data_IF_305067208531
#
_entry.id   IF_305067208531
#
_cell.length_a   1.000
_cell.length_b   1.000
_cell.length_c   1.000
_cell.angle_alpha   90.00
_cell.angle_beta   90.00
_cell.angle_gamma   90.00
#
_symmetry.space_group_name_H-M   'P 1'
#
loop_
_entity.id
_entity.type
_entity.pdbx_description
1 polymer ?
#
# COMPACT_ATOMS: atom_id res chain seq x y z
N UNK A 1 -6.80 7.72 32.53
CA UNK A 1 -7.87 7.01 31.67
C UNK A 1 -7.51 6.68 30.10
N UNK A 2 -7.69 5.55 30.28
CA UNK A 2 -6.88 4.95 28.19
C UNK A 2 -7.95 5.36 27.29
N UNK A 3 -6.92 6.66 26.95
CA UNK A 3 -7.61 7.29 25.90
C UNK A 3 -7.95 6.37 24.79
N UNK A 4 -7.19 5.13 24.23
CA UNK A 4 -7.02 4.49 23.21
C UNK A 4 -7.43 2.76 23.66
N UNK A 5 -8.32 2.15 23.24
CA UNK A 5 -8.83 1.18 23.64
C UNK A 5 -9.44 1.08 25.03
N UNK A 6 -9.82 2.07 25.50
CA UNK A 6 -10.63 1.35 26.89
C UNK A 6 -11.47 0.42 27.66
N UNK A 7 -11.68 -0.26 26.77
CA UNK A 7 -11.84 -1.80 27.12
C UNK A 7 -10.94 -3.38 26.85
N UNK A 8 -9.90 -2.86 26.50
CA UNK A 8 -8.61 -3.60 26.46
C UNK A 8 -7.97 -3.98 24.96
N UNK A 9 -6.66 -5.02 25.04
CA UNK A 9 -6.29 -4.87 23.29
C UNK A 9 -7.40 -5.65 22.26
N UNK A 10 -7.10 -5.27 21.01
CA UNK A 10 -7.50 -5.77 19.82
C UNK A 10 -7.46 -7.27 20.14
N UNK A 11 -8.52 -8.26 19.71
CA UNK A 11 -7.75 -9.44 19.45
C UNK A 11 -6.50 -9.82 18.47
N UNK A 12 -5.66 -10.83 18.33
CA UNK A 12 -4.59 -11.01 17.88
C UNK A 12 -4.76 -11.63 16.04
N UNK A 13 -5.66 -11.56 15.70
CA UNK A 13 -6.86 -12.06 14.50
C UNK A 13 -6.44 -10.56 14.07
N UNK A 14 -5.35 -10.02 12.78
CA UNK A 14 -5.17 -8.97 12.22
C UNK A 14 -5.92 -9.14 10.89
N UNK A 15 -7.64 -8.94 11.60
CA UNK A 15 -7.85 -8.72 10.30
C UNK A 15 -8.54 -7.25 10.28
N UNK A 16 -8.30 -6.23 9.46
CA UNK A 16 -8.80 -4.78 9.72
C UNK A 16 -10.40 -4.46 9.81
N UNK A 17 -10.87 -5.19 9.30
CA UNK A 17 -12.60 -5.82 9.16
C UNK A 17 -12.67 -6.13 10.72
N UNK A 18 -12.51 -7.39 11.46
CA UNK A 18 -12.86 -7.59 12.76
C UNK A 18 -12.36 -6.56 13.90
N UNK A 19 -11.12 -5.82 13.26
CA UNK A 19 -10.50 -4.90 14.59
C UNK A 19 -11.32 -3.46 14.23
N UNK A 20 -12.10 -3.42 13.39
CA UNK A 20 -12.98 -1.75 13.16
C UNK A 20 -14.11 -2.36 13.89
N UNK A 21 -14.67 -3.72 14.19
CA UNK A 21 -15.45 -3.88 15.49
C UNK A 21 -17.02 -4.11 14.46
N UNK A 22 -16.14 -4.52 13.16
CA UNK A 22 -17.38 -5.22 12.25
C UNK A 22 -18.30 -6.47 12.51
N UNK A 23 -19.69 -6.33 13.30
CA UNK A 23 -20.48 -7.00 13.41
C UNK A 23 -21.18 -7.58 12.03
N UNK A 24 -21.08 -8.86 11.79
CA UNK A 24 -21.65 -9.12 10.69
C UNK A 24 -23.41 -9.04 10.67
N UNK A 25 -23.51 -8.37 9.60
CA UNK A 25 -24.53 -7.70 9.36
C UNK A 25 -24.96 -6.26 9.96
N UNK A 26 -23.69 -5.80 10.58
CA UNK A 26 -23.97 -4.21 10.67
C UNK A 26 -24.57 -3.47 9.72
N UNK A 27 -24.37 -3.74 8.35
CA UNK A 27 -25.55 -2.77 7.10
C UNK A 27 -27.29 -3.22 7.07
N UNK A 28 -27.53 -3.84 8.21
CA UNK A 28 -28.92 -4.16 8.39
C UNK A 28 -28.95 -3.52 9.69
N UNK A 29 -27.93 -2.77 10.69
CA UNK A 29 -29.03 -2.15 11.90
C UNK A 29 -29.09 -0.79 11.11
N UNK A 30 -30.26 -0.22 12.76
CA UNK A 30 -30.05 1.30 12.25
C UNK A 30 -29.50 1.95 12.04
N UNK A 31 -28.16 2.04 12.50
CA UNK A 31 -27.07 2.79 12.29
C UNK A 31 -26.88 2.82 10.71
N UNK A 32 -27.73 1.77 9.71
CA UNK A 32 -27.13 2.02 8.27
C UNK A 32 -28.34 2.64 7.56
N UNK A 33 -29.17 3.45 8.32
CA UNK A 33 -30.18 4.22 7.83
C UNK A 33 -29.70 5.52 6.96
N UNK A 34 -30.25 5.36 5.99
CA UNK A 34 -29.57 6.60 5.00
C UNK A 34 -28.06 6.41 4.31
N UNK A 35 -27.57 5.14 4.31
CA UNK A 35 -26.26 4.78 3.80
C UNK A 35 -26.54 3.69 3.30
N UNK A 36 -25.64 3.27 2.23
CA UNK A 36 -25.68 1.96 1.07
C UNK A 36 -25.61 1.34 2.01
N UNK A 37 -25.81 -0.02 1.34
CA UNK A 37 -25.76 -1.24 2.20
C UNK A 37 -24.59 -2.17 1.72
N UNK A 38 -23.49 -1.89 0.59
CA UNK A 38 -22.46 -2.43 0.28
C UNK A 38 -22.14 -4.20 0.58
N UNK A 39 -23.42 -4.88 1.32
CA UNK A 39 -23.20 -6.09 1.33
C UNK A 39 -22.44 -6.80 0.22
N UNK A 40 -21.31 -7.62 0.68
CA UNK A 40 -20.25 -8.80 -0.17
C UNK A 40 -20.97 -9.79 -0.43
N UNK A 41 -21.08 -10.07 -1.57
CA UNK A 41 -21.77 -11.93 -1.78
C UNK A 41 -20.88 -12.58 -1.41
N UNK A 42 -21.60 -13.46 -0.37
CA UNK A 42 -20.61 -15.06 -0.37
C UNK A 42 -20.97 -16.04 -1.71
N UNK A 43 -20.11 -17.58 -1.95
CA UNK A 43 -20.44 -18.58 -2.33
C UNK A 43 -22.35 -18.90 -1.99
N UNK A 44 -22.74 -19.03 -3.25
CA UNK A 44 -24.15 -19.86 -2.73
C UNK A 44 -25.36 -19.01 -2.25
N UNK A 45 -25.08 -17.74 -2.10
CA UNK A 45 -25.62 -16.43 -1.93
C UNK A 45 -26.63 -16.11 -3.38
N UNK A 46 -27.83 -15.95 -2.96
CA UNK A 46 -28.62 -15.02 -4.13
C UNK A 46 -28.62 -13.29 -4.36
N UNK A 47 -28.17 -12.92 -5.23
CA UNK A 47 -28.27 -12.07 -5.83
C UNK A 47 -29.62 -11.49 -6.87
N UNK A 48 -30.09 -10.44 -6.52
CA UNK A 48 -31.40 -9.89 -7.17
C UNK A 48 -31.00 -8.99 -8.00
N UNK A 49 -30.97 -8.53 -9.21
CA UNK A 49 -31.28 -8.03 -10.62
C UNK A 49 -32.46 -7.31 -11.19
N UNK A 50 -32.78 -6.28 -11.03
CA UNK A 50 -34.49 -6.26 -11.47
C UNK A 50 -34.17 -4.88 -12.45
N UNK A 51 -34.51 -5.51 -13.84
CA UNK A 51 -34.32 -4.77 -14.75
C UNK A 51 -35.21 -3.92 -15.11
N UNK A 52 -36.14 -4.16 -14.50
CA UNK A 52 -37.17 -2.61 -14.68
C UNK A 52 -36.97 -1.31 -13.50
N UNK A 53 -35.66 -2.05 -12.43
CA UNK A 53 -35.64 -0.59 -11.47
C UNK A 53 -33.80 -0.04 -12.05
N UNK A 54 -32.98 -1.16 -11.92
CA UNK A 54 -31.58 -0.93 -12.64
C UNK A 54 -31.32 0.46 -13.85
N UNK A 55 -30.39 1.00 -13.68
CA UNK A 55 -29.67 1.51 -14.55
C UNK A 55 -29.11 0.75 -15.78
N UNK A 56 -28.61 -0.06 -15.80
CA UNK A 56 -27.89 -1.32 -16.09
C UNK A 56 -28.04 -2.74 -15.87
N UNK A 57 -27.07 -3.78 -16.03
CA UNK A 57 -27.09 -5.29 -15.92
C UNK A 57 -26.11 -5.41 -14.56
N UNK A 58 -25.68 -4.91 -13.94
CA UNK A 58 -24.77 -4.99 -13.00
C UNK A 58 -25.04 -4.36 -11.53
N UNK A 59 -26.53 -3.57 -11.76
CA UNK A 59 -27.07 -3.62 -10.57
C UNK A 59 -27.74 -4.35 -10.07
N UNK A 60 -27.94 -5.16 -8.30
CA UNK A 60 -28.01 -6.26 -7.80
C UNK A 60 -28.32 -5.72 -6.25
N UNK A 61 -29.02 -6.14 -5.61
CA UNK A 61 -29.78 -6.16 -4.27
C UNK A 61 -29.57 -7.56 -3.61
N UNK A 62 -28.47 -7.58 -2.48
CA UNK A 62 -28.94 -8.85 -1.73
C UNK A 62 -30.39 -9.02 -1.27
N UNK A 63 -31.00 -10.51 -0.33
CA UNK A 63 -31.80 -10.48 -0.46
C UNK A 63 -32.51 -10.08 0.13
N UNK A 64 -32.38 -9.21 1.70
CA UNK A 64 -32.52 -8.29 2.79
C UNK A 64 -33.28 -6.96 1.84
N UNK A 65 -32.09 -6.46 0.95
CA UNK A 65 -32.91 -5.40 0.64
C UNK A 65 -33.80 -5.72 -0.57
N UNK A 66 -33.72 -6.95 -1.64
CA UNK A 66 -34.86 -6.94 -2.55
C UNK A 66 -35.90 -7.10 -1.97
N UNK A 67 -35.87 -7.79 -0.36
CA UNK A 67 -37.32 -8.20 0.15
C UNK A 67 -37.75 -6.33 0.74
N UNK A 68 -37.45 -5.70 1.05
CA UNK A 68 -37.17 -4.70 1.94
C UNK A 68 -37.87 -3.41 0.71
N UNK A 69 -37.68 -3.62 -0.73
CA UNK A 69 -38.04 -2.68 -1.43
C UNK A 69 -39.15 -3.38 -2.29
N UNK A 70 -39.83 -2.48 -3.08
CA UNK A 70 -41.09 -2.99 -4.20
C UNK A 70 -40.91 -3.63 -5.44
N UNK A 71 -41.02 -4.52 -5.73
CA UNK A 71 -40.46 -5.27 -7.02
C UNK A 71 -41.75 -5.87 -7.77
N UNK A 72 -42.89 -5.63 -7.28
CA UNK A 72 -44.27 -6.09 -7.83
C UNK A 72 -44.57 -6.18 -9.23
N UNK A 73 -44.46 -6.91 -9.99
CA UNK A 73 -44.81 -6.69 -11.86
C UNK A 73 -43.53 -6.40 -12.27
N UNK A 74 -42.31 -6.27 -11.79
CA UNK A 74 -41.11 -6.09 -12.47
C UNK A 74 -40.19 -7.49 -12.81
N UNK A 75 -39.66 -6.97 -14.15
CA UNK A 75 -38.75 -8.24 -14.72
C UNK A 75 -37.66 -8.47 -13.65
N UNK A 76 -37.27 -9.41 -12.61
CA UNK A 76 -36.28 -10.13 -11.81
C UNK A 76 -35.70 -11.33 -12.34
N UNK A 77 -34.40 -10.66 -12.55
CA UNK A 77 -33.67 -11.78 -12.49
C UNK A 77 -32.70 -12.82 -11.12
N UNK A 78 -32.96 -13.55 -10.93
CA UNK A 78 -32.06 -13.86 -9.87
C UNK A 78 -30.59 -14.94 -9.69
N UNK A 79 -29.28 -15.05 -9.46
CA UNK A 79 -28.68 -15.28 -9.52
C UNK A 79 -27.50 -16.02 -8.72
N UNK A 80 -26.86 -16.95 -8.16
CA UNK A 80 -26.60 -17.09 -7.31
C UNK A 80 -25.01 -17.16 -7.86
N UNK A 81 -24.38 -16.12 -6.51
CA UNK A 81 -23.13 -15.81 -6.34
C UNK A 81 -21.97 -17.06 -6.56
N UNK A 82 -21.23 -16.89 -7.01
CA UNK A 82 -19.71 -18.02 -7.17
C UNK A 82 -18.91 -17.75 -6.11
N UNK A 83 -18.99 -16.74 -5.05
CA UNK A 83 -18.00 -15.92 -4.43
C UNK A 83 -17.59 -14.50 -5.09
N UNK A 84 -17.12 -13.80 -3.89
CA UNK A 84 -16.43 -12.08 -5.37
C UNK A 84 -17.24 -12.08 -6.08
N UNK A 85 -18.44 -12.07 -6.27
CA UNK A 85 -19.31 -11.54 -7.22
C UNK A 85 -19.82 -9.74 -7.07
N UNK A 86 -19.48 -9.31 -6.64
CA UNK A 86 -19.78 -7.93 -6.45
C UNK A 86 -20.40 -7.41 -5.03
N UNK A 87 -21.06 -6.14 -4.55
CA UNK A 87 -21.54 -5.79 -3.65
C UNK A 87 -22.80 -5.69 -3.97
N UNK A 88 -23.94 -5.25 -2.57
CA UNK A 88 -25.18 -4.88 -2.88
C UNK A 88 -25.32 -3.11 -3.10
N UNK A 89 -25.67 -3.11 -3.88
CA UNK A 89 -26.29 -1.69 -5.09
C UNK A 89 -27.32 -0.61 -4.10
N UNK A 90 -27.90 -1.50 -3.10
CA UNK A 90 -29.01 -0.69 -2.16
C UNK A 90 -28.41 0.93 -1.47
N UNK A 91 -29.39 1.84 -1.74
CA UNK A 91 -28.89 2.90 -1.14
C UNK A 91 -28.04 3.86 -2.57
N UNK A 92 -27.93 3.55 -3.12
CA UNK A 92 -27.29 3.95 -4.24
C UNK A 92 -28.25 4.46 -5.28
N UNK A 93 -28.00 5.78 -5.48
CA UNK A 93 -29.13 6.46 -6.11
C UNK A 93 -28.82 6.53 -7.77
N UNK A 94 -27.71 6.37 -8.14
CA UNK A 94 -27.47 6.15 -9.38
C UNK A 94 -27.32 5.06 -9.83
N UNK A 95 -27.66 3.81 -8.96
CA UNK A 95 -27.57 2.33 -9.83
C UNK A 95 -29.59 2.30 -10.21
N UNK A 96 -30.41 3.46 -9.90
CA UNK A 96 -31.63 2.99 -10.04
C UNK A 96 -32.49 3.99 -11.12
N UNK A 97 -33.60 3.80 -12.15
CA UNK A 97 -33.87 4.30 -12.77
C UNK A 97 -35.18 5.30 -12.15
N UNK A 98 -35.36 4.44 -11.20
CA UNK A 98 -36.60 5.59 -9.90
C UNK A 98 -36.02 4.84 -8.75
N UNK A 99 -36.94 5.74 -7.53
CA UNK A 99 -36.04 5.52 -6.35
C UNK A 99 -36.54 4.33 -5.71
N UNK A 100 -35.59 3.59 -4.87
CA UNK A 100 -36.09 2.50 -4.24
C UNK A 100 -36.03 2.35 -2.52
N UNK A 101 -37.45 2.68 -1.76
CA UNK A 101 -37.57 2.59 -0.49
C UNK A 101 -37.05 1.49 -0.01
N UNK A 102 -36.01 0.99 0.42
CA UNK A 102 -35.98 0.04 1.45
C UNK A 102 -36.21 0.33 3.02
N UNK A 103 -36.68 -0.25 3.61
CA UNK A 103 -37.10 0.20 4.91
C UNK A 103 -35.73 0.05 5.90
N UNK A 104 -34.43 -0.41 5.43
CA UNK A 104 -33.14 -0.57 6.27
C UNK A 104 -32.59 0.76 5.85
N UNK A 105 -31.91 0.98 4.63
CA UNK A 105 -31.08 2.06 3.95
C UNK A 105 -32.01 3.33 3.13
N UNK A 106 -32.99 3.31 3.29
CA UNK A 106 -34.26 5.00 2.98
C UNK A 106 -33.93 5.76 4.42
N UNK A 107 -34.24 7.00 4.18
CA UNK A 107 -34.38 8.25 5.15
C UNK A 107 -35.80 7.65 5.28
N UNK A 108 -36.16 7.81 6.58
CA UNK A 108 -37.87 7.84 6.72
C UNK A 108 -37.98 9.19 6.52
N UNK A 109 -38.91 9.83 5.63
CA UNK A 109 -39.21 10.84 5.43
C UNK A 109 -40.55 11.08 6.99
N UNK A 110 -40.13 11.28 8.06
CA UNK A 110 -40.24 11.95 9.75
C UNK A 110 -40.13 13.65 9.43
N UNK A 111 -41.14 14.24 9.40
CA UNK A 111 -40.93 16.19 9.78
C UNK A 111 -39.69 15.68 11.15
N UNK A 112 -39.43 17.06 10.66
CA UNK A 112 -37.90 17.70 11.18
C UNK A 112 -38.24 17.59 13.29
N UNK A 113 -37.74 16.10 13.13
CA UNK A 113 -37.19 16.44 14.68
C UNK A 113 -36.20 16.93 14.23
N UNK A 114 -35.89 17.89 15.37
CA UNK A 114 -34.68 18.74 15.79
C UNK A 114 -34.13 17.81 16.09
N UNK A 115 -33.09 16.49 16.17
CA UNK A 115 -32.24 15.47 16.52
C UNK A 115 -31.60 16.18 17.25
N UNK A 116 -31.90 17.03 18.70
CA UNK A 116 -30.59 17.00 19.42
C UNK A 116 -29.73 16.27 19.87
N UNK A 117 -29.34 15.67 18.22
CA UNK A 117 -28.27 14.64 18.55
C UNK A 117 -26.66 15.23 18.88
N UNK A 118 -26.32 14.47 19.95
CA UNK A 118 -25.09 14.91 20.31
C UNK A 118 -24.31 15.12 19.48
N UNK A 119 -23.65 16.61 19.03
CA UNK A 119 -22.33 16.66 18.50
C UNK A 119 -21.44 15.39 18.49
N UNK A 120 -21.04 14.72 17.49
CA UNK A 120 -19.96 14.06 18.02
C UNK A 120 -18.87 14.21 18.45
N UNK A 121 -18.90 13.83 19.51
CA UNK A 121 -18.15 14.55 20.54
C UNK A 121 -16.53 14.73 20.20
N UNK A 122 -16.51 15.91 19.43
CA UNK A 122 -15.30 15.85 18.69
C UNK A 122 -14.01 15.29 19.24
N UNK A 123 -13.20 15.15 18.60
CA UNK A 123 -11.65 14.33 18.77
C UNK A 123 -11.03 15.34 19.79
N UNK A 124 -10.18 14.81 20.87
CA UNK A 124 -9.19 15.85 22.15
C UNK A 124 -8.88 16.51 20.97
N UNK A 125 -8.74 18.20 20.90
CA UNK A 125 -8.26 19.02 20.16
C UNK A 125 -6.44 18.48 19.68
N UNK A 126 -5.72 18.28 20.91
CA UNK A 126 -4.17 17.98 21.30
C UNK A 126 -4.23 16.62 20.33
N UNK A 127 -5.21 15.25 20.66
CA UNK A 127 -5.50 14.14 19.44
C UNK A 127 -5.49 14.95 18.17
N UNK A 128 -6.07 15.36 17.79
CA UNK A 128 -6.67 16.24 16.08
C UNK A 128 -5.25 16.83 15.82
N UNK A 129 -4.61 17.98 16.60
CA UNK A 129 -3.23 18.81 16.25
C UNK A 129 -2.17 17.80 16.22
N UNK A 130 -2.39 16.57 17.37
CA UNK A 130 -1.06 15.28 16.45
C UNK A 130 -0.90 14.35 15.39
N UNK A 131 -2.25 14.03 15.31
CA UNK A 131 -2.51 13.68 13.92
C UNK A 131 -2.53 14.48 13.02
N UNK A 132 -2.60 15.96 12.52
CA UNK A 132 -2.67 16.99 11.38
C UNK A 132 -0.63 17.17 11.54
N UNK A 133 -0.13 16.95 12.41
CA UNK A 133 0.93 17.24 13.10
C UNK A 133 2.23 16.32 12.53
N UNK A 134 1.17 14.87 12.57
CA UNK A 134 2.27 13.71 11.64
C UNK A 134 1.92 13.48 10.27
N UNK A 135 0.87 13.97 10.07
CA UNK A 135 0.54 13.17 8.18
C UNK A 135 1.54 14.65 7.71
N UNK A 136 1.35 15.73 8.16
CA UNK A 136 1.78 17.12 7.74
C UNK A 136 3.34 16.64 7.59
N UNK A 137 4.09 16.41 8.88
CA UNK A 137 5.68 15.87 8.64
C UNK A 137 5.95 14.22 7.87
N UNK A 138 5.12 13.64 7.51
CA UNK A 138 4.80 12.16 6.35
C UNK A 138 5.00 12.93 4.80
N UNK A 139 4.03 14.23 4.65
CA UNK A 139 3.99 14.33 3.56
C UNK A 139 5.21 15.54 3.35
N UNK A 140 5.78 16.18 4.09
CA UNK A 140 6.87 17.14 3.93
C UNK A 140 8.23 16.13 3.92
N UNK A 141 8.40 15.10 4.60
CA UNK A 141 9.32 14.43 4.30
C UNK A 141 9.13 13.18 2.48
N UNK A 142 8.06 13.01 2.32
CA UNK A 142 7.79 12.53 0.84
C UNK A 142 8.16 13.68 0.04
N UNK A 143 7.84 14.66 0.31
CA UNK A 143 8.18 15.76 -0.88
C UNK A 143 9.84 16.14 -1.27
N UNK A 144 10.30 16.17 0.36
CA UNK A 144 11.52 16.59 0.35
C UNK A 144 12.57 15.09 -0.18
N UNK A 145 12.18 14.44 0.36
CA UNK A 145 12.85 12.86 -0.87
C UNK A 145 12.66 12.70 -2.19
N UNK A 146 11.30 13.40 -2.78
CA UNK A 146 10.89 13.25 -4.22
C UNK A 146 11.33 14.07 -4.98
N UNK A 147 12.11 15.75 -3.47
CA UNK A 147 12.43 16.59 -4.48
C UNK A 147 14.22 16.20 -4.34
N UNK A 148 14.61 15.21 -3.96
CA UNK A 148 16.20 15.55 -3.86
C UNK A 148 16.67 14.07 -4.55
N UNK A 149 15.59 13.10 -4.37
CA UNK A 149 16.20 11.65 -5.50
C UNK A 149 17.08 12.38 -7.28
N UNK A 150 17.23 11.26 -8.03
CA UNK A 150 17.46 11.56 -9.23
C UNK A 150 16.54 11.29 -10.21
N UNK A 151 15.89 12.67 -11.37
CA UNK A 151 15.25 12.38 -11.84
C UNK A 151 15.41 11.73 -13.49
N UNK A 152 16.60 11.00 -13.73
CA UNK A 152 16.94 10.73 -14.71
C UNK A 152 17.84 9.54 -14.64
N UNK A 153 17.47 8.42 -14.01
CA UNK A 153 17.98 7.34 -13.67
C UNK A 153 18.33 6.16 -15.20
N UNK A 154 17.52 6.67 -16.41
CA UNK A 154 17.61 5.73 -17.56
C UNK A 154 19.06 6.26 -18.30
N UNK A 155 19.76 7.30 -18.02
CA UNK A 155 20.70 7.99 -18.26
C UNK A 155 22.04 6.78 -18.57
N UNK A 156 22.96 7.08 -19.30
CA UNK A 156 24.58 6.65 -19.05
C UNK A 156 24.91 7.39 -17.96
N UNK A 157 25.31 6.75 -17.05
CA UNK A 157 26.25 7.45 -15.62
C UNK A 157 27.40 7.26 -15.44
N UNK A 158 28.33 8.85 -15.40
CA UNK A 158 29.79 8.33 -15.50
C UNK A 158 30.24 8.57 -13.97
N UNK A 159 31.46 7.80 -13.50
CA UNK A 159 31.26 7.77 -11.62
C UNK A 159 31.23 9.60 -11.21
N UNK A 160 31.94 10.55 -12.29
CA UNK A 160 31.49 11.74 -11.44
C UNK A 160 29.90 12.33 -11.63
N UNK A 161 28.85 11.93 -12.29
CA UNK A 161 27.26 11.95 -12.06
C UNK A 161 27.09 11.18 -11.41
N UNK A 162 26.98 10.30 -11.20
CA UNK A 162 26.77 9.57 -9.74
C UNK A 162 27.26 10.15 -8.23
N UNK A 163 28.85 10.35 -8.35
CA UNK A 163 28.77 11.59 -7.24
C UNK A 163 28.00 12.48 -6.61
N UNK A 164 27.91 13.39 -8.32
CA UNK A 164 26.84 14.56 -8.33
C UNK A 164 25.23 14.08 -7.50
N UNK A 165 24.94 12.88 -8.03
CA UNK A 165 23.44 12.59 -7.64
C UNK A 165 23.55 11.80 -6.34
N UNK A 166 24.41 11.34 -5.80
CA UNK A 166 24.48 11.34 -4.62
C UNK A 166 24.67 12.32 -3.30
N UNK A 167 25.41 13.86 -3.66
CA UNK A 167 25.06 14.58 -3.10
C UNK A 167 24.08 15.29 -3.25
N UNK A 168 23.16 15.53 -4.25
CA UNK A 168 22.06 16.04 -4.60
C UNK A 168 20.70 15.47 -3.83
N UNK A 169 21.36 14.20 -3.44
CA UNK A 169 19.82 13.20 -3.12
C UNK A 169 20.45 13.10 -1.08
N UNK A 170 21.37 14.01 -0.66
CA UNK A 170 21.39 14.33 0.58
C UNK A 170 19.88 15.42 0.80
N UNK A 171 19.39 14.78 2.01
CA UNK A 171 18.28 15.65 2.60
C UNK A 171 18.91 16.67 3.29
N UNK A 172 18.29 17.97 3.70
CA UNK A 172 18.59 18.94 4.47
C UNK A 172 19.34 18.80 5.90
N UNK A 173 20.52 19.16 6.09
CA UNK A 173 21.25 18.87 7.33
C UNK A 173 19.78 19.26 8.57
N UNK A 174 19.67 20.27 8.15
CA UNK A 174 18.72 21.66 9.22
C UNK A 174 17.40 20.96 9.38
N UNK A 175 17.05 20.15 8.81
CA UNK A 175 15.55 19.19 9.32
C UNK A 175 15.87 17.84 9.37
N UNK A 176 16.38 17.01 9.07
CA UNK A 176 17.15 15.97 8.93
C UNK A 176 18.55 15.50 9.71
N UNK A 177 19.05 16.54 10.40
CA UNK A 177 20.05 16.06 11.34
C UNK A 177 21.66 15.76 10.11
N UNK A 178 22.49 16.04 10.11
CA UNK A 178 23.78 15.30 9.65
C UNK A 178 23.89 14.00 9.22
N UNK A 179 23.74 13.84 7.68
CA UNK A 179 23.94 12.94 7.38
C UNK A 179 25.42 11.66 7.56
N UNK A 180 25.36 10.59 7.32
CA UNK A 180 26.34 9.46 7.36
C UNK A 180 27.33 10.23 6.83
N UNK A 181 28.44 9.84 7.91
CA UNK A 181 29.93 10.44 8.14
C UNK A 181 30.80 9.09 7.75
N UNK A 182 31.57 9.23 6.54
CA UNK A 182 32.07 8.15 6.40
C UNK A 182 32.31 7.79 5.18
N UNK A 183 33.06 7.19 4.28
CA UNK A 183 33.19 6.76 2.89
C UNK A 183 31.72 6.55 2.23
N UNK A 184 31.62 6.95 0.96
CA UNK A 184 30.14 6.72 0.46
C UNK A 184 30.25 5.55 -0.37
N UNK A 185 29.59 4.14 -0.22
CA UNK A 185 29.86 3.43 -0.44
C UNK A 185 28.41 3.06 -1.65
N UNK A 186 28.53 2.34 -2.50
CA UNK A 186 28.15 2.18 -3.68
C UNK A 186 27.41 0.52 -4.34
N UNK A 187 25.92 0.57 -4.55
CA UNK A 187 26.04 -0.91 -4.82
C UNK A 187 24.97 -0.60 -6.34
N UNK A 188 25.23 -1.72 -7.43
CA UNK A 188 25.07 -2.34 -8.07
C UNK A 188 23.73 -2.74 -8.13
N UNK A 189 22.72 -2.24 -8.79
CA UNK A 189 21.44 -2.93 -8.52
C UNK A 189 20.71 -3.47 -10.18
N UNK A 190 20.66 -4.66 -10.13
CA UNK A 190 19.89 -4.75 -11.00
C UNK A 190 18.38 -5.24 -11.25
N UNK A 191 17.73 -4.65 -12.05
CA UNK A 191 15.65 -4.68 -12.27
C UNK A 191 15.67 -5.57 -12.72
N UNK A 192 14.38 -5.95 -12.60
CA UNK A 192 13.19 -7.13 -13.38
C UNK A 192 12.78 -5.90 -14.78
N UNK A 193 12.95 -6.69 -16.11
CA UNK A 193 12.89 -6.21 -17.37
C UNK A 193 11.60 -6.48 -18.03
N UNK A 194 11.24 -7.58 -17.28
CA UNK A 194 9.59 -8.58 -17.80
C UNK A 194 10.23 -9.05 -19.20
N UNK A 195 11.44 -9.26 -19.92
CA UNK A 195 12.02 -9.30 -20.88
C UNK A 195 12.90 -10.13 -20.99
N UNK A 196 13.63 -10.65 -20.45
CA UNK A 196 14.99 -11.68 -20.74
C UNK A 196 14.40 -12.78 -19.41
N UNK A 197 15.13 -13.87 -19.89
CA UNK A 197 14.97 -15.14 -19.20
C UNK A 197 15.46 -15.29 -17.71
N UNK A 198 15.04 -16.19 -17.15
CA UNK A 198 16.04 -16.29 -15.07
C UNK A 198 17.44 -16.67 -16.24
N UNK A 199 17.53 -18.05 -17.09
CA UNK A 199 18.53 -18.68 -17.30
C UNK A 199 19.21 -17.66 -17.95
N UNK A 200 18.95 -16.76 -18.59
CA UNK A 200 19.83 -15.72 -19.39
C UNK A 200 20.45 -14.53 -18.32
N UNK A 201 19.59 -14.51 -17.41
CA UNK A 201 20.50 -12.73 -16.42
C UNK A 201 21.20 -13.86 -15.56
N UNK A 202 20.61 -15.18 -14.89
CA UNK A 202 21.73 -15.98 -14.03
C UNK A 202 23.47 -15.96 -14.89
N UNK A 203 23.52 -16.71 -15.68
CA UNK A 203 24.51 -16.52 -17.29
C UNK A 203 25.52 -15.09 -17.18
N UNK A 204 24.55 -14.11 -17.40
CA UNK A 204 25.02 -12.11 -17.18
C UNK A 204 25.63 -12.05 -15.95
N UNK A 205 24.85 -12.51 -14.79
CA UNK A 205 25.14 -11.80 -13.92
C UNK A 205 26.67 -12.46 -13.00
N UNK A 206 26.53 -13.82 -13.44
CA UNK A 206 27.85 -14.96 -12.93
C UNK A 206 28.89 -14.25 -13.50
N UNK A 207 28.47 -14.16 -14.74
CA UNK A 207 30.04 -13.63 -15.79
C UNK A 207 30.36 -11.86 -15.52
N UNK A 208 29.68 -10.79 -14.91
CA UNK A 208 29.73 -9.68 -14.95
C UNK A 208 30.09 -9.11 -13.42
N UNK A 209 29.85 -10.67 -12.28
CA UNK A 209 30.05 -10.04 -11.22
C UNK A 209 31.17 -10.89 -10.61
N UNK A 210 31.78 -12.23 -11.65
CA UNK A 210 32.73 -12.89 -11.63
C UNK A 210 32.48 -14.05 -10.41
N UNK A 211 31.23 -14.32 -10.29
CA UNK A 211 30.54 -15.45 -9.12
C UNK A 211 30.04 -16.74 -10.23
N UNK A 212 29.70 -17.58 -8.98
CA UNK A 212 29.06 -18.72 -9.66
C UNK A 212 27.78 -18.60 -10.28
N UNK A 213 27.48 -19.90 -11.50
CA UNK A 213 26.46 -19.43 -11.89
C UNK A 213 24.77 -19.93 -10.85
N UNK A 214 25.26 -20.95 -9.83
CA UNK A 214 24.34 -20.82 -8.19
C UNK A 214 23.64 -19.56 -7.72
N UNK A 215 25.07 -18.74 -7.59
CA UNK A 215 24.80 -17.44 -6.93
C UNK A 215 24.20 -16.38 -8.19
N UNK A 216 24.33 -16.95 -9.60
CA UNK A 216 23.53 -16.36 -10.29
C UNK A 216 22.41 -16.35 -10.65
N UNK A 217 22.32 -17.86 -10.32
CA UNK A 217 20.75 -18.18 -10.11
C UNK A 217 19.85 -17.49 -9.03
N UNK A 218 20.01 -17.35 -8.18
CA UNK A 218 19.72 -16.79 -7.31
C UNK A 218 19.52 -15.39 -7.23
N UNK A 219 20.31 -14.59 -7.71
CA UNK A 219 20.18 -13.46 -7.98
C UNK A 219 19.49 -13.17 -9.20
N UNK A 220 19.51 -14.01 -10.51
CA UNK A 220 18.14 -13.51 -11.29
C UNK A 220 16.47 -13.81 -10.59
N UNK A 221 16.49 -15.30 -9.91
CA UNK A 221 14.95 -15.13 -9.14
C UNK A 221 14.71 -14.55 -8.04
N UNK A 222 15.77 -13.82 -7.61
CA UNK A 222 15.49 -12.60 -6.66
C UNK A 222 14.74 -12.12 -7.29
N UNK A 223 15.80 -11.11 -8.54
CA UNK A 223 15.15 -10.14 -9.65
C UNK A 223 13.52 -10.72 -10.00
N UNK A 224 13.20 -11.92 -10.32
CA UNK A 224 11.96 -12.11 -11.00
C UNK A 224 11.15 -12.05 -10.10
N UNK A 225 11.08 -12.23 -8.87
CA UNK A 225 10.20 -12.29 -7.94
C UNK A 225 10.35 -10.87 -7.19
N UNK A 226 11.33 -10.31 -6.78
CA UNK A 226 11.39 -8.95 -6.15
C UNK A 226 10.96 -7.76 -7.06
N UNK A 227 11.08 -8.24 -8.43
CA UNK A 227 11.48 -6.69 -9.24
C UNK A 227 12.73 -6.19 -9.24
N UNK A 228 14.10 -6.39 -8.58
CA UNK A 228 15.42 -6.10 -8.69
C UNK A 228 16.12 -6.53 -7.55
N UNK A 229 17.20 -7.17 -7.63
CA UNK A 229 18.47 -7.64 -6.32
C UNK A 229 19.69 -6.23 -6.95
N UNK A 230 20.22 -6.46 -5.36
CA UNK A 230 21.61 -6.29 -5.35
C UNK A 230 22.91 -7.17 -5.78
N UNK A 231 23.68 -6.61 -6.59
CA UNK A 231 24.74 -7.75 -7.41
C UNK A 231 26.18 -7.70 -6.81
N UNK A 232 26.28 -6.33 -6.22
CA UNK A 232 27.20 -5.84 -5.50
C UNK A 232 27.40 -4.62 -4.64
N UNK A 233 28.15 -4.07 -3.86
CA UNK A 233 28.49 -3.32 -3.25
C UNK A 233 30.30 -2.68 -2.61
N UNK A 234 30.30 -1.62 -3.29
CA UNK A 234 31.58 -1.27 -3.27
C UNK A 234 31.54 0.37 -3.06
N UNK A 235 32.97 1.01 -1.95
CA UNK A 235 33.11 1.90 -2.58
C UNK A 235 34.13 2.75 -3.94
N UNK A 236 34.17 1.22 -4.58
CA UNK A 236 35.28 1.91 -5.66
C UNK A 236 33.97 1.70 -7.21
N UNK A 237 33.34 2.82 -7.14
CA UNK A 237 32.85 2.78 -8.20
C UNK A 237 33.09 2.80 -9.56
N UNK A 238 34.27 2.79 -10.48
CA UNK A 238 34.85 2.46 -11.49
C UNK A 238 34.75 0.91 -11.62
N UNK A 239 34.55 0.28 -10.57
CA UNK A 239 34.46 -0.99 -10.75
C UNK A 239 33.16 -1.47 -10.90
N UNK A 240 31.95 -1.29 -10.59
CA UNK A 240 30.57 -1.08 -10.24
C UNK A 240 30.77 -0.60 -11.93
N UNK A 241 30.79 0.34 -12.37
CA UNK A 241 30.35 0.77 -13.94
C UNK A 241 31.24 -0.53 -14.44
N UNK A 242 31.98 -1.17 -14.48
CA UNK A 242 32.32 -1.96 -15.32
C UNK A 242 31.90 -3.33 -15.23
N UNK A 243 31.42 -3.61 -14.26
CA UNK A 243 30.26 -4.89 -13.96
C UNK A 243 28.79 -4.65 -14.45
N UNK A 244 27.92 -2.93 -14.23
CA UNK A 244 27.54 -2.31 -14.81
C UNK A 244 27.34 -2.25 -16.68
N UNK A 245 28.43 -2.46 -16.89
CA UNK A 245 28.60 -2.47 -18.22
C UNK A 245 28.59 -3.44 -19.38
N UNK A 246 29.01 -4.94 -18.58
CA UNK A 246 29.18 -6.04 -18.93
C UNK A 246 27.56 -6.62 -19.17
N UNK A 247 26.52 -6.24 -17.82
CA UNK A 247 25.43 -6.30 -17.93
C UNK A 247 24.60 -5.52 -19.11
N UNK A 248 25.14 -4.26 -19.78
CA UNK A 248 24.36 -3.57 -20.16
C UNK A 248 24.77 -4.45 -21.84
N UNK A 249 26.34 -4.71 -22.27
CA UNK A 249 26.33 -5.01 -23.36
C UNK A 249 25.46 -6.12 -24.19
N UNK A 250 24.19 -6.44 -23.28
CA UNK A 250 23.45 -7.84 -23.74
C UNK A 250 22.03 -7.48 -23.95
N UNK A 251 21.71 -5.88 -24.01
CA UNK A 251 20.45 -5.09 -23.64
C UNK A 251 19.64 -5.88 -22.75
N UNK A 252 19.68 -5.94 -21.55
CA UNK A 252 18.90 -5.80 -20.47
C UNK A 252 18.64 -4.85 -20.66
N UNK A 253 16.98 -4.82 -20.73
CA UNK A 253 16.30 -3.04 -21.18
C UNK A 253 16.02 -2.42 -19.97
N UNK A 254 15.88 -1.07 -19.90
CA UNK A 254 15.80 -0.22 -19.22
C UNK A 254 14.14 -0.16 -18.87
N UNK A 255 14.25 -0.28 -17.70
CA UNK A 255 13.20 -0.14 -17.07
C UNK A 255 12.60 1.04 -17.22
N UNK A 256 10.70 0.38 -17.50
CA UNK A 256 10.48 1.79 -18.14
C UNK A 256 9.88 2.95 -16.91
N UNK A 257 10.03 4.14 -17.36
CA UNK A 257 10.17 5.36 -15.66
C UNK A 257 8.77 5.59 -15.41
N UNK A 258 7.48 5.08 -15.37
CA UNK A 258 6.69 5.13 -15.00
C UNK A 258 6.69 3.95 -13.76
N UNK A 259 7.39 2.43 -14.36
CA UNK A 259 7.64 1.81 -12.76
C UNK A 259 8.53 2.34 -11.95
N UNK A 260 9.77 3.03 -12.21
CA UNK A 260 10.38 3.14 -11.12
C UNK A 260 9.30 4.98 -10.41
N UNK A 261 8.68 5.37 -11.16
CA UNK A 261 7.89 6.31 -10.32
C UNK A 261 7.12 5.52 -9.59
N UNK A 262 6.11 4.71 -10.01
CA UNK A 262 5.56 3.98 -8.74
C UNK A 262 6.25 2.99 -7.93
N UNK A 263 7.40 2.34 -8.07
CA UNK A 263 8.23 2.07 -6.80
C UNK A 263 8.50 3.09 -6.08
N UNK A 264 8.89 4.42 -6.59
CA UNK A 264 9.22 5.24 -5.37
C UNK A 264 7.76 5.91 -5.02
N UNK A 265 6.46 5.82 -5.53
CA UNK A 265 5.53 6.22 -4.51
C UNK A 265 5.09 4.73 -3.42
N UNK A 266 5.11 3.98 -3.83
CA UNK A 266 5.20 2.93 -3.05
C UNK A 266 6.11 2.97 -1.91
N UNK A 267 6.94 3.19 -2.22
CA UNK A 267 8.29 2.56 -0.71
C UNK A 267 7.93 3.88 -0.49
N UNK A 268 7.76 5.46 -0.80
CA UNK A 268 7.94 6.35 0.41
C UNK A 268 6.14 6.27 0.68
N UNK A 269 5.27 5.65 0.50
CA UNK A 269 3.91 5.20 0.88
C UNK A 269 4.26 4.73 1.93
N UNK A 270 5.22 3.44 1.82
CA UNK A 270 5.56 2.69 2.91
C UNK A 270 6.37 2.76 4.01
N UNK A 271 7.56 3.85 4.24
CA UNK A 271 8.31 4.22 5.05
C UNK A 271 7.09 5.20 5.65
N UNK A 272 5.71 6.16 4.85
CA UNK A 272 5.10 7.30 5.25
C UNK A 272 4.14 6.21 6.43
N UNK A 273 3.76 5.06 5.86
CA UNK A 273 2.71 4.42 7.26
C UNK A 273 3.65 3.23 8.18
N UNK A 274 4.75 3.18 7.92
CA UNK A 274 5.92 3.02 8.87
C UNK A 274 6.41 4.15 10.08
N UNK A 275 6.18 5.33 9.85
CA UNK A 275 7.04 6.49 10.47
C UNK A 275 5.54 6.70 11.50
N UNK A 276 3.75 6.46 10.39
CA UNK A 276 2.98 7.21 11.44
C UNK A 276 2.77 5.29 12.58
N UNK A 277 3.28 4.30 12.21
CA UNK A 277 3.17 3.25 12.85
C UNK A 277 4.09 3.33 14.13
N UNK A 278 5.14 3.56 14.29
CA UNK A 278 6.35 3.76 15.10
C UNK A 278 6.27 5.03 16.29
N UNK A 279 5.09 5.87 16.19
CA UNK A 279 4.86 7.31 16.74
C UNK A 279 3.95 6.96 18.17
N UNK A 280 3.65 5.35 18.35
CA UNK A 280 2.56 5.28 18.97
C UNK A 280 2.31 4.93 20.54
N UNK A 281 4.19 4.80 20.92
CA UNK A 281 4.49 4.75 21.91
C UNK A 281 5.68 4.65 22.27
N UNK A 282 6.15 6.09 23.11
CA UNK A 282 7.53 6.41 23.38
C UNK A 282 7.48 4.91 24.95
N UNK A 283 8.83 4.18 24.28
CA UNK A 283 9.51 3.25 25.25
C UNK A 283 9.41 2.21 25.66
N UNK A 284 10.87 1.22 26.14
CA UNK A 284 11.55 0.28 25.81
C UNK A 284 10.43 -0.64 26.27
N UNK A 285 9.57 -1.20 24.99
CA UNK A 285 8.29 -2.71 24.70
C UNK A 285 8.50 -3.37 23.76
N UNK A 286 7.64 -4.59 24.28
CA UNK A 286 8.70 -5.64 23.53
C UNK A 286 8.25 -5.47 21.92
N UNK A 287 7.20 -4.64 21.32
CA UNK A 287 6.53 -4.46 20.21
C UNK A 287 7.25 -3.02 19.46
N UNK A 288 8.39 -2.18 20.18
CA UNK A 288 9.07 -1.45 19.40
C UNK A 288 10.42 -1.95 19.22
N UNK A 289 10.58 -3.01 20.19
CA UNK A 289 11.88 -3.83 20.03
C UNK A 289 11.74 -4.61 19.07
N UNK A 290 10.70 -5.70 18.55
CA UNK A 290 10.01 -6.06 17.20
C UNK A 290 9.67 -4.83 15.89
N UNK A 291 9.66 -3.96 16.18
CA UNK A 291 9.53 -2.91 15.43
C UNK A 291 10.97 -2.75 14.77
N UNK A 292 11.82 -2.38 15.90
CA UNK A 292 13.01 -1.80 15.53
C UNK A 292 14.05 -2.81 14.37
N UNK A 293 13.80 -4.08 14.89
CA UNK A 293 14.08 -5.34 14.55
C UNK A 293 13.48 -5.71 13.33
N UNK A 294 12.10 -5.37 12.88
CA UNK A 294 12.11 -5.32 11.67
C UNK A 294 12.05 -4.14 10.72
N UNK A 295 12.05 -3.16 11.21
CA UNK A 295 12.26 -2.17 10.42
C UNK A 295 13.61 -1.90 10.64
N UNK A 296 15.01 -2.22 11.29
CA UNK A 296 16.62 -2.43 10.77
C UNK A 296 16.37 -3.45 9.93
N UNK A 297 15.79 -4.50 10.17
CA UNK A 297 15.88 -5.50 8.48
C UNK A 297 15.46 -5.10 7.66
N UNK A 298 14.05 -4.44 7.29
CA UNK A 298 13.43 -3.84 6.21
C UNK A 298 14.21 -2.63 5.34
N UNK A 299 15.40 -2.13 6.11
CA UNK A 299 16.19 -0.92 6.19
C UNK A 299 17.66 -1.29 5.43
N UNK A 300 17.76 -2.23 6.16
CA UNK A 300 18.77 -3.14 5.64
C UNK A 300 18.79 -4.14 4.44
N UNK A 301 17.46 -4.67 4.23
CA UNK A 301 16.95 -4.93 2.56
C UNK A 301 16.85 -3.58 1.74
N UNK A 302 16.96 -2.51 2.29
CA UNK A 302 16.54 -1.29 1.57
C UNK A 302 17.78 -0.66 1.16
N UNK A 303 19.01 -0.91 1.88
CA UNK A 303 19.95 0.66 2.53
C UNK A 303 21.08 0.32 2.83
N UNK A 304 21.75 -1.05 2.78
CA UNK A 304 22.85 -1.39 2.69
C UNK A 304 23.66 -2.53 4.02
N UNK A 305 23.98 -3.67 3.27
CA UNK A 305 25.38 -3.98 3.34
C UNK A 305 25.75 -4.19 5.01
N UNK A 306 25.70 -4.11 6.15
CA UNK A 306 25.96 -3.71 7.20
C UNK A 306 25.93 -4.80 8.51
N UNK A 307 25.52 -5.99 7.81
CA UNK A 307 25.12 -7.16 9.18
C UNK A 307 25.75 -8.90 8.76
N UNK A 308 27.36 -8.82 8.12
CA UNK A 308 27.98 -10.36 7.96
C UNK A 308 29.04 -9.48 8.71
N UNK A 309 29.47 -10.28 9.88
CA UNK A 309 30.24 -10.24 10.90
C UNK A 309 30.12 -10.91 11.99
N UNK A 310 29.41 -11.69 12.50
CA UNK A 310 29.82 -12.97 13.58
C UNK A 310 28.72 -14.07 12.80
N UNK A 311 28.33 -15.16 12.59
CA UNK A 311 29.68 -15.87 12.91
C UNK A 311 30.17 -16.44 10.97
#
# INVERSE_FOLDING_TARGET
MGLLFPQGRPSHDMKLRDAQGAVEGAEYTEAARGKRCGHIFKPGEASYSCRTCSTDETCVLCSRCFDSTDHQGHMVRISISVGNSGCCDCGDDEAWRRPLFCTIHSEKATESREDKGKQPVGLPEDLVQSMQMTIGRVFDYICDVISCSPEQLRQAKSAETIRQDELLSRLAPEAYGEGPVGNTEFALVLWNDEKHTVEDVQKQVARACRTTEAVGLTRATETDFLGRSILNHLDDLDRLLEMAKKLEEIKVTKIPEQVLTHLRILSETTTSYIAVGGLKARGDNRVEEEFRRDSERQHCQLFMSQYFGEE
#
